data_IF_021319865920
#
_entry.id   IF_021319865920
#
_cell.length_a   1.000
_cell.length_b   1.000
_cell.length_c   1.000
_cell.angle_alpha   90.00
_cell.angle_beta   90.00
_cell.angle_gamma   90.00
#
_symmetry.space_group_name_H-M   'P 1'
#
loop_
_entity.id
_entity.type
_entity.pdbx_description
1 polymer ?
#
# COMPACT_ATOMS: atom_id res chain seq x y z
N UNK A 1 -10.76 -21.02 32.37
CA UNK A 1 -9.77 -19.31 32.34
C UNK A 1 -10.71 -18.36 32.79
N UNK A 2 -10.91 -18.33 33.43
CA UNK A 2 -12.05 -16.81 33.94
C UNK A 2 -11.47 -15.51 32.68
N UNK A 3 -12.30 -14.55 32.02
CA UNK A 3 -11.85 -13.19 31.63
C UNK A 3 -11.77 -12.56 32.37
N UNK A 4 -10.49 -11.73 32.53
CA UNK A 4 -10.66 -10.89 33.66
C UNK A 4 -11.24 -9.45 33.47
N UNK A 5 -11.89 -9.39 33.64
CA UNK A 5 -12.55 -8.06 33.58
C UNK A 5 -11.85 -6.93 33.78
N UNK A 6 -10.68 -6.53 32.56
CA UNK A 6 -10.23 -4.73 32.81
C UNK A 6 -11.23 -3.69 33.23
N UNK A 7 -10.86 -2.92 34.38
CA UNK A 7 -11.72 -2.50 35.11
C UNK A 7 -12.26 -1.42 33.96
N UNK A 8 -13.66 -0.74 33.69
CA UNK A 8 -13.98 -0.48 32.31
C UNK A 8 -13.30 1.27 32.37
N UNK A 9 -12.25 1.70 33.43
CA UNK A 9 -11.42 2.88 33.44
C UNK A 9 -10.53 3.00 32.64
N UNK A 10 -9.99 1.78 33.07
CA UNK A 10 -9.12 1.18 31.76
C UNK A 10 -9.30 1.06 30.16
N UNK A 11 -10.29 0.46 30.04
CA UNK A 11 -10.80 0.51 29.03
C UNK A 11 -10.98 1.75 28.14
N UNK A 12 -11.44 2.84 28.50
CA UNK A 12 -11.88 4.26 28.37
C UNK A 12 -10.90 4.53 28.59
N UNK A 13 -9.53 4.29 29.06
CA UNK A 13 -8.15 5.61 28.96
C UNK A 13 -7.56 5.04 27.91
N UNK A 14 -7.24 3.64 27.27
CA UNK A 14 -7.08 2.96 26.14
C UNK A 14 -7.86 4.03 25.03
N UNK A 15 -8.79 3.66 24.78
CA UNK A 15 -9.75 4.33 23.64
C UNK A 15 -9.43 5.77 23.59
N UNK A 16 -9.36 6.93 24.69
CA UNK A 16 -8.91 7.86 24.58
C UNK A 16 -7.66 8.21 24.21
N UNK A 17 -7.01 7.64 24.59
CA UNK A 17 -5.68 7.42 24.16
C UNK A 17 -5.32 7.47 22.84
N UNK A 18 -5.54 5.94 22.01
CA UNK A 18 -6.04 5.86 20.82
C UNK A 18 -6.70 6.63 19.89
N UNK A 19 -7.95 7.39 20.11
CA UNK A 19 -8.75 8.11 19.34
C UNK A 19 -7.83 9.53 18.42
N UNK A 20 -6.37 10.27 19.37
CA UNK A 20 -5.91 11.20 18.59
C UNK A 20 -5.06 10.36 17.25
N UNK A 21 -4.42 9.02 17.67
CA UNK A 21 -3.57 8.61 16.80
C UNK A 21 -4.80 8.13 15.68
N UNK A 22 -6.08 7.35 15.51
CA UNK A 22 -6.91 7.05 15.13
C UNK A 22 -7.21 8.57 13.79
N UNK A 23 -7.71 9.86 14.66
CA UNK A 23 -7.85 10.71 14.18
C UNK A 23 -6.97 11.02 13.26
N UNK A 24 -5.20 11.41 13.57
CA UNK A 24 -4.13 11.69 12.45
C UNK A 24 -4.08 10.65 11.07
N UNK A 25 -4.38 9.44 11.67
CA UNK A 25 -4.28 8.21 10.58
C UNK A 25 -5.34 8.28 9.45
N UNK A 26 -6.73 8.67 9.79
CA UNK A 26 -7.36 8.50 8.71
C UNK A 26 -7.92 10.38 8.31
N UNK A 27 -7.29 11.42 8.85
CA UNK A 27 -6.62 12.54 8.20
C UNK A 27 -6.59 12.51 6.77
N UNK A 28 -5.32 12.19 6.50
CA UNK A 28 -5.34 12.05 4.95
C UNK A 28 -6.22 11.09 3.96
N UNK A 29 -6.92 10.23 4.52
CA UNK A 29 -7.97 9.61 3.62
C UNK A 29 -9.55 10.28 3.66
N UNK A 30 -9.77 11.26 4.92
CA UNK A 30 -11.00 12.01 4.72
C UNK A 30 -10.34 13.35 3.69
N UNK A 31 -9.21 14.07 3.90
CA UNK A 31 -8.90 14.84 2.90
C UNK A 31 -8.88 14.26 1.57
N UNK A 32 -8.69 13.03 1.40
CA UNK A 32 -8.58 12.46 -0.45
C UNK A 32 -9.71 12.17 -0.76
N UNK A 33 -10.76 11.89 0.14
CA UNK A 33 -12.09 11.52 -0.08
C UNK A 33 -12.78 13.01 -0.22
N UNK A 34 -12.84 13.90 0.28
CA UNK A 34 -13.35 14.99 0.03
C UNK A 34 -12.88 16.00 -1.05
N UNK A 35 -11.60 15.84 -1.74
CA UNK A 35 -10.75 16.20 -2.56
C UNK A 35 -11.49 15.50 -3.83
N UNK A 36 -11.97 13.97 -3.58
CA UNK A 36 -12.12 13.27 -5.05
C UNK A 36 -13.93 14.65 -5.54
N UNK A 37 -14.52 14.43 -4.26
CA UNK A 37 -15.84 14.31 -4.50
C UNK A 37 -16.32 16.17 -5.04
N UNK A 38 -14.52 17.28 -4.59
CA UNK A 38 -15.16 18.09 -5.02
C UNK A 38 -15.08 19.01 -6.54
N UNK A 39 -15.74 20.25 -6.81
CA UNK A 39 -15.73 20.55 -8.20
C UNK A 39 -14.21 20.81 -8.50
N UNK A 40 -13.91 20.62 -9.61
CA UNK A 40 -12.09 21.86 -10.08
C UNK A 40 -12.33 22.90 -9.62
N UNK A 41 -13.30 23.52 -10.40
CA UNK A 41 -13.13 25.04 -9.18
C UNK A 41 -13.32 25.21 -8.15
N UNK A 42 -13.44 24.52 -7.49
CA UNK A 42 -13.30 24.58 -5.79
C UNK A 42 -12.04 24.19 -5.65
N UNK A 43 -10.77 23.09 -5.97
CA UNK A 43 -9.93 22.59 -6.45
C UNK A 43 -8.89 23.78 -6.47
N UNK A 44 -9.18 24.67 -7.57
CA UNK A 44 -8.39 26.06 -7.77
C UNK A 44 -8.67 27.00 -7.32
N UNK A 45 -9.52 27.13 -6.78
CA UNK A 45 -10.08 28.14 -5.73
C UNK A 45 -8.75 28.22 -3.79
N UNK A 46 -8.02 29.50 -4.49
CA UNK A 46 -7.15 29.74 -3.32
C UNK A 46 -7.78 30.19 -2.23
N UNK A 47 -8.88 30.51 -1.98
CA UNK A 47 -9.75 31.20 -1.09
C UNK A 47 -10.61 29.77 -0.40
N UNK A 48 -10.50 28.89 -0.77
CA UNK A 48 -11.41 27.27 -0.68
C UNK A 48 -10.35 26.50 0.66
N UNK A 49 -12.08 26.26 1.46
CA UNK A 49 -11.42 26.11 2.83
C UNK A 49 -11.25 24.18 2.18
N UNK A 50 -9.71 23.52 2.56
CA UNK A 50 -9.63 22.55 1.73
C UNK A 50 -9.85 21.04 2.79
N UNK A 51 -10.22 21.45 3.88
CA UNK A 51 -11.68 20.38 4.55
C UNK A 51 -12.66 20.19 4.50
N UNK A 52 -13.57 21.14 3.70
CA UNK A 52 -15.11 21.19 3.71
C UNK A 52 -16.01 21.41 1.91
N UNK A 53 -16.94 20.67 1.62
CA UNK A 53 -17.38 20.62 0.42
C UNK A 53 -18.54 22.41 0.49
N UNK A 54 -17.59 22.97 -0.48
CA UNK A 54 -18.67 24.11 -0.20
C UNK A 54 -19.34 24.09 -1.53
N UNK A 55 -19.11 23.91 -2.86
CA UNK A 55 -19.63 23.96 -4.07
C UNK A 55 -20.83 22.56 -4.54
N UNK A 56 -21.09 22.15 -3.61
CA UNK A 56 -22.08 20.51 -3.39
C UNK A 56 -21.09 19.30 -4.15
N UNK A 57 -21.08 18.13 -3.48
CA UNK A 57 -20.26 17.17 -3.84
C UNK A 57 -20.74 17.30 -5.41
N UNK A 58 -19.52 16.04 -6.22
CA UNK A 58 -19.56 15.72 -8.01
C UNK A 58 -19.11 14.76 -8.03
N UNK A 59 -19.43 13.25 -8.71
CA UNK A 59 -19.82 12.39 -8.98
C UNK A 59 -18.87 12.29 -10.38
N UNK A 60 -18.55 13.81 -11.41
CA UNK A 60 -18.01 13.40 -12.52
C UNK A 60 -16.89 13.18 -12.46
N UNK A 61 -16.03 13.10 -11.55
CA UNK A 61 -14.17 12.49 -11.30
C UNK A 61 -14.66 11.49 -11.94
N UNK A 62 -15.48 10.45 -10.99
CA UNK A 62 -15.83 9.14 -11.04
C UNK A 62 -16.38 8.44 -12.62
N UNK A 63 -17.03 9.40 -12.67
CA UNK A 63 -17.67 9.17 -14.20
C UNK A 63 -16.52 8.89 -15.36
N UNK A 64 -15.60 10.45 -15.74
CA UNK A 64 -14.71 10.22 -16.46
C UNK A 64 -13.51 9.64 -16.13
N UNK A 65 -13.38 9.04 -15.00
CA UNK A 65 -12.13 7.83 -14.35
C UNK A 65 -12.88 6.28 -15.63
N UNK A 66 -13.89 6.47 -14.85
CA UNK A 66 -14.59 4.98 -15.53
C UNK A 66 -15.04 4.60 -16.92
N UNK A 67 -15.54 6.17 -17.87
CA UNK A 67 -15.62 6.05 -18.92
C UNK A 67 -15.12 6.56 -19.83
N UNK A 68 -14.39 7.45 -19.49
CA UNK A 68 -13.23 8.58 -20.13
C UNK A 68 -11.64 8.37 -20.44
N UNK A 69 -11.51 6.71 -19.58
CA UNK A 69 -9.85 6.65 -19.31
C UNK A 69 -9.70 5.17 -19.54
N UNK A 70 -8.83 4.58 -19.52
CA UNK A 70 -8.53 3.33 -19.58
C UNK A 70 -7.80 2.65 -17.87
N UNK A 71 -8.75 3.52 -16.89
CA UNK A 71 -8.66 2.84 -15.55
C UNK A 71 -9.26 1.68 -15.15
N UNK A 72 -10.11 0.95 -15.48
CA UNK A 72 -9.95 -0.37 -15.58
C UNK A 72 -9.69 -1.33 -15.98
N UNK A 73 -8.84 -1.37 -16.84
CA UNK A 73 -7.84 -1.83 -18.15
C UNK A 73 -6.04 -1.75 -17.02
N UNK A 74 -5.90 -0.40 -16.74
CA UNK A 74 -4.90 -0.39 -15.84
C UNK A 74 -5.15 -0.83 -14.01
N UNK A 75 -5.88 -1.26 -13.49
CA UNK A 75 -6.43 -1.57 -12.37
C UNK A 75 -6.97 -2.92 -12.49
N UNK A 76 -7.07 -3.79 -13.72
CA UNK A 76 -6.75 -5.23 -13.65
C UNK A 76 -5.67 -5.46 -14.12
N UNK A 77 -4.86 -4.89 -14.66
CA UNK A 77 -3.60 -5.37 -14.98
C UNK A 77 -2.40 -5.25 -14.11
N UNK A 78 -2.86 -3.95 -12.97
CA UNK A 78 -1.85 -3.91 -11.57
C UNK A 78 -2.91 -5.27 -10.72
N UNK A 79 -3.75 -5.98 -10.25
CA UNK A 79 -4.27 -6.64 -9.65
C UNK A 79 -3.76 -7.87 -9.99
N UNK A 80 -3.95 -8.28 -11.47
CA UNK A 80 -3.62 -9.26 -11.99
C UNK A 80 -1.98 -9.35 -11.73
N UNK A 81 -0.95 -8.26 -12.00
CA UNK A 81 0.17 -8.33 -11.74
C UNK A 81 0.42 -8.82 -10.40
N UNK A 82 -0.16 -8.32 -9.65
CA UNK A 82 -0.11 -8.11 -7.92
C UNK A 82 -0.02 -9.29 -7.41
N UNK A 83 -1.59 -9.85 -8.07
CA UNK A 83 -1.76 -11.41 -7.52
C UNK A 83 -0.87 -12.53 -8.11
N UNK A 84 -0.11 -12.23 -9.26
CA UNK A 84 0.21 -13.57 -9.59
C UNK A 84 2.01 -13.31 -8.82
N UNK A 85 2.66 -11.98 -8.84
CA UNK A 85 3.73 -11.66 -8.00
C UNK A 85 3.90 -12.04 -6.98
N UNK A 86 2.78 -11.55 -5.93
CA UNK A 86 2.64 -12.12 -4.50
C UNK A 86 2.62 -13.66 -4.17
N UNK A 87 1.66 -14.57 -4.84
CA UNK A 87 1.75 -15.78 -5.45
C UNK A 87 2.85 -16.58 -5.52
N UNK A 88 3.19 -16.52 -6.31
CA UNK A 88 5.06 -16.20 -7.15
C UNK A 88 5.87 -16.28 -5.56
N UNK A 89 5.86 -14.90 -5.14
CA UNK A 89 6.46 -14.60 -3.99
C UNK A 89 6.78 -15.89 -2.73
N UNK A 90 5.30 -15.79 -2.18
CA UNK A 90 4.65 -16.45 -0.87
C UNK A 90 5.34 -17.44 -1.08
N UNK A 91 4.62 -18.36 -1.97
CA UNK A 91 5.07 -20.13 -2.71
C UNK A 91 6.82 -20.13 -2.22
N UNK A 92 7.43 -19.43 -3.06
CA UNK A 92 8.73 -19.48 -3.14
C UNK A 92 9.54 -19.32 -1.93
N UNK A 93 9.00 -17.98 -1.32
CA UNK A 93 9.69 -17.29 -0.05
C UNK A 93 8.96 -18.48 1.37
N UNK A 94 8.23 -19.03 1.07
CA UNK A 94 7.94 -20.24 2.08
C UNK A 94 8.53 -21.29 2.42
N UNK A 95 8.89 -21.98 0.76
CA UNK A 95 9.76 -22.71 0.86
C UNK A 95 11.30 -22.24 0.97
N UNK A 96 11.71 -21.24 1.02
CA UNK A 96 13.09 -20.92 1.37
C UNK A 96 12.90 -20.81 2.89
N UNK A 97 12.26 -19.62 3.69
CA UNK A 97 11.86 -19.35 5.00
C UNK A 97 11.77 -21.09 5.65
N UNK A 98 11.13 -22.26 5.52
CA UNK A 98 11.19 -23.66 6.02
C UNK A 98 12.62 -24.02 5.66
N UNK A 99 13.19 -23.53 4.95
CA UNK A 99 14.28 -24.75 5.21
C UNK A 99 15.43 -23.77 5.66
N UNK A 100 15.33 -22.35 5.82
CA UNK A 100 16.27 -21.69 6.81
C UNK A 100 15.88 -21.86 8.04
N UNK A 101 14.56 -22.44 8.47
CA UNK A 101 14.07 -22.26 9.42
C UNK A 101 14.29 -23.59 10.39
N UNK A 102 14.37 -24.93 9.89
CA UNK A 102 14.11 -26.34 9.96
C UNK A 102 15.24 -26.81 9.58
N UNK A 103 15.70 -26.33 8.33
CA UNK A 103 16.91 -27.50 7.91
C UNK A 103 18.49 -26.83 8.52
N UNK A 104 19.06 -28.03 9.04
CA UNK A 104 20.43 -27.87 9.17
C UNK A 104 21.86 -27.99 8.55
N UNK A 105 21.75 -27.25 7.51
CA UNK A 105 22.96 -27.18 6.24
C UNK A 105 23.96 -26.46 6.40
N UNK A 106 25.45 -26.72 6.04
CA UNK A 106 26.34 -25.58 5.87
C UNK A 106 26.27 -24.44 5.23
N UNK A 107 25.94 -23.52 6.12
CA UNK A 107 26.41 -21.92 5.17
C UNK A 107 24.92 -21.43 5.21
N UNK A 108 23.71 -22.00 6.40
CA UNK A 108 22.17 -21.40 6.82
C UNK A 108 22.32 -20.24 7.34
N UNK A 109 23.57 -19.90 8.25
CA UNK A 109 23.62 -18.69 8.49
C UNK A 109 24.50 -17.55 7.69
N UNK A 110 25.01 -17.64 6.70
CA UNK A 110 25.43 -16.86 5.54
C UNK A 110 24.16 -16.36 4.72
N UNK A 111 23.45 -18.12 4.22
CA UNK A 111 22.49 -17.09 2.97
C UNK A 111 21.12 -16.48 4.00
N UNK A 112 21.29 -16.16 4.98
CA UNK A 112 19.99 -15.95 6.26
C UNK A 112 20.67 -14.36 6.23
N UNK A 113 22.12 -14.11 6.14
CA UNK A 113 22.75 -12.89 6.25
C UNK A 113 22.43 -12.27 4.88
N UNK A 114 23.01 -12.88 3.95
CA UNK A 114 22.91 -12.81 2.43
C UNK A 114 21.53 -12.13 2.00
N UNK A 115 20.90 -12.95 2.23
CA UNK A 115 18.71 -12.44 2.12
C UNK A 115 18.39 -10.99 2.65
N UNK A 116 19.38 -10.86 4.14
CA UNK A 116 19.24 -9.56 4.73
C UNK A 116 19.66 -8.49 4.03
N UNK A 117 20.92 -8.83 3.41
CA UNK A 117 21.79 -7.39 3.13
C UNK A 117 20.78 -7.45 1.52
N UNK A 118 20.07 -7.96 0.97
CA UNK A 118 19.56 -7.80 -0.46
C UNK A 118 18.48 -6.86 0.07
N UNK A 119 18.27 -6.88 1.28
CA UNK A 119 16.67 -6.11 1.62
C UNK A 119 17.21 -4.63 1.85
N UNK A 120 18.58 -4.16 2.21
CA UNK A 120 19.26 -3.33 2.67
C UNK A 120 19.20 -2.36 1.03
N UNK A 121 19.53 -2.60 0.01
CA UNK A 121 20.03 -2.45 -1.25
C UNK A 121 18.35 -1.48 -1.74
N UNK A 122 18.38 -0.13 -2.47
CA UNK A 122 17.67 0.85 -2.50
C UNK A 122 16.74 0.40 -3.96
N UNK A 123 15.08 0.26 -3.29
CA UNK A 123 14.21 -0.15 -4.24
C UNK A 123 14.64 0.44 -5.97
N UNK A 124 14.95 2.05 -5.53
CA UNK A 124 15.14 2.76 -6.91
C UNK A 124 16.18 2.64 -7.32
N UNK A 125 17.34 1.91 -7.35
CA UNK A 125 18.27 1.55 -7.90
C UNK A 125 18.07 0.03 -8.40
N UNK A 126 17.60 -0.42 -8.42
CA UNK A 126 17.06 -1.74 -9.38
C UNK A 126 15.93 -1.14 -10.65
N UNK A 127 15.59 -0.15 -10.88
CA UNK A 127 14.95 0.47 -12.02
C UNK A 127 15.62 0.52 -13.43
N UNK A 128 17.07 0.81 -13.41
CA UNK A 128 17.61 1.16 -14.50
C UNK A 128 18.36 -0.56 -15.11
N UNK A 129 18.78 -1.15 -13.85
CA UNK A 129 18.76 -2.69 -14.52
C UNK A 129 17.82 -3.94 -14.92
N UNK A 130 16.84 -3.76 -14.36
CA UNK A 130 15.17 -4.30 -14.55
C UNK A 130 15.15 -3.80 -15.91
N UNK A 131 14.63 -2.46 -16.21
CA UNK A 131 14.42 -2.40 -17.35
C UNK A 131 15.31 -2.75 -18.85
N UNK A 132 16.88 -3.04 -18.53
CA UNK A 132 17.71 -3.56 -19.30
C UNK A 132 17.72 -5.02 -19.30
N UNK A 133 16.90 -5.87 -18.18
CA UNK A 133 16.21 -7.18 -18.86
C UNK A 133 15.63 -7.53 -19.60
N UNK A 134 14.11 -6.53 -19.04
CA UNK A 134 13.28 -6.22 -20.11
C UNK A 134 13.45 -6.40 -21.04
N UNK A 135 14.26 -5.62 -21.71
CA UNK A 135 14.80 -5.12 -23.26
C UNK A 135 15.44 -5.98 -23.69
N UNK A 136 16.33 -7.05 -23.00
CA UNK A 136 17.56 -7.93 -23.17
C UNK A 136 16.19 -9.30 -23.72
N UNK A 137 15.49 -9.15 -22.90
CA UNK A 137 14.20 -10.40 -23.13
C UNK A 137 13.40 -10.23 -24.22
N UNK A 138 13.79 -8.78 -24.72
CA UNK A 138 12.60 -8.37 -26.21
C UNK A 138 11.25 -8.16 -26.03
N UNK A 139 11.02 -7.89 -24.18
CA UNK A 139 9.92 -7.44 -23.55
C UNK A 139 9.49 -5.87 -23.51
N UNK A 140 10.71 -5.10 -23.86
CA UNK A 140 10.28 -3.42 -24.26
C UNK A 140 9.51 -3.71 -25.94
N UNK A 141 8.98 -2.53 -25.62
CA UNK A 141 8.20 -2.02 -26.58
C UNK A 141 8.92 -0.50 -26.91
#
# INVERSE_FOLDING_TARGET
MPVARRPLLKRVLIHLGLLPFLIFALFPFYHMTLTSLKKDRELYDRHAVPLIIKQGPTLEHYSKLLWETEFLTWTKNSLMVTILATGISVVIGTVAAYALARLRFVGVSSFGTGIFVTYLVPTSLLFLPLAQVVNWLGLAD
#
